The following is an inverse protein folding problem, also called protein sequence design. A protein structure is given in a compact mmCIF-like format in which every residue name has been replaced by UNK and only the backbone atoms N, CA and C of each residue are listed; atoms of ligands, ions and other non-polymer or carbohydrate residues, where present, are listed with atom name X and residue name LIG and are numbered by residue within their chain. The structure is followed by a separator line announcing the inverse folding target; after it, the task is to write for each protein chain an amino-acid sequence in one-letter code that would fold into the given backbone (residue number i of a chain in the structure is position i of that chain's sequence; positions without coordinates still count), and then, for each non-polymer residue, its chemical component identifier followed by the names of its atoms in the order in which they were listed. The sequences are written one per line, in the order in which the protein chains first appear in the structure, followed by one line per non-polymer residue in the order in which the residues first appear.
data_IF_069614852024
#
_entry.id   IF_069614852024
#
_cell.length_a   1.000
_cell.length_b   1.000
_cell.length_c   1.000
_cell.angle_alpha   90.00
_cell.angle_beta   90.00
_cell.angle_gamma   90.00
#
_symmetry.space_group_name_H-M   'P 1'
#
loop_
_entity.id
_entity.type
_entity.pdbx_description
1 polymer ?
#
# COMPACT_ATOMS: atom_id res chain seq x y z
N UNK A 1 -11.54 -18.24 103.06
CA UNK A 1 -10.06 -18.05 103.00
C UNK A 1 -9.74 -16.63 103.27
N UNK A 2 -9.50 -15.92 104.81
CA UNK A 2 -9.23 -14.46 104.81
C UNK A 2 -7.30 -15.20 104.36
N UNK A 3 -6.44 -13.92 104.66
CA UNK A 3 -6.31 -12.88 104.56
C UNK A 3 -4.90 -12.04 103.84
N UNK A 4 -4.57 -10.96 103.13
CA UNK A 4 -3.65 -9.94 103.90
C UNK A 4 -3.54 -9.16 102.83
N UNK A 5 -3.82 -7.94 103.90
CA UNK A 5 -2.86 -6.60 104.12
C UNK A 5 -2.07 -5.69 102.54
N UNK A 6 -2.41 -4.75 102.66
CA UNK A 6 -2.78 -3.43 103.38
C UNK A 6 -3.18 -2.33 102.95
N UNK A 7 -3.33 -1.61 103.64
CA UNK A 7 -4.23 -0.09 103.46
C UNK A 7 -3.20 1.50 102.62
N UNK A 8 -3.75 2.49 103.74
CA UNK A 8 -4.60 3.35 101.87
C UNK A 8 -3.45 4.63 101.50
N UNK A 9 -3.66 5.24 100.63
CA UNK A 9 -3.95 6.94 100.86
C UNK A 9 -2.86 7.94 99.67
N UNK A 10 -4.01 8.63 99.23
CA UNK A 10 -3.63 9.84 99.17
C UNK A 10 -2.66 10.30 97.61
N UNK A 11 -3.66 10.84 96.50
CA UNK A 11 -3.90 11.84 95.53
C UNK A 11 -2.48 12.22 95.09
N UNK A 12 -2.08 12.40 93.88
CA UNK A 12 -1.18 13.03 92.86
C UNK A 12 -1.68 13.00 91.48
N UNK A 13 -2.09 14.07 91.21
CA UNK A 13 -2.41 14.31 89.47
C UNK A 13 -0.93 14.41 88.91
N UNK A 14 -0.39 13.15 88.11
CA UNK A 14 0.47 12.75 86.99
C UNK A 14 -0.04 12.62 85.79
N UNK A 15 -0.70 13.29 84.87
CA UNK A 15 -1.04 12.92 83.61
C UNK A 15 0.52 13.13 83.06
N UNK A 16 1.49 11.88 82.85
CA UNK A 16 2.08 11.93 81.71
C UNK A 16 1.53 12.04 80.42
N UNK A 17 2.36 12.85 79.87
CA UNK A 17 1.80 13.54 78.18
C UNK A 17 2.72 12.37 77.82
N UNK A 18 2.01 11.42 76.92
CA UNK A 18 2.81 10.84 75.98
C UNK A 18 2.55 11.53 75.02
N UNK A 19 3.53 12.49 74.56
CA UNK A 19 3.26 13.44 73.84
C UNK A 19 4.65 14.28 73.86
N UNK A 20 5.79 13.58 73.27
CA UNK A 20 6.87 13.67 72.60
C UNK A 20 7.08 12.96 71.59
N UNK A 21 6.26 12.73 70.25
CA UNK A 21 7.16 12.82 69.36
C UNK A 21 6.73 13.59 68.39
N UNK A 22 7.80 14.89 68.74
CA UNK A 22 7.80 16.23 68.06
C UNK A 22 8.22 16.28 67.07
N UNK A 23 7.78 16.55 65.72
CA UNK A 23 7.37 16.79 64.25
C UNK A 23 9.15 16.84 64.07
N UNK A 24 9.30 15.53 63.57
CA UNK A 24 10.76 15.55 62.36
C UNK A 24 10.08 16.71 61.33
N UNK A 25 10.69 17.38 61.08
CA UNK A 25 10.82 18.89 60.64
C UNK A 25 11.33 17.82 59.30
N UNK A 26 10.77 18.46 57.86
CA UNK A 26 11.03 17.52 57.11
C UNK A 26 12.41 18.11 56.35
N UNK A 27 13.64 17.46 56.52
CA UNK A 27 15.17 17.82 55.97
C UNK A 27 14.66 18.64 54.68
N UNK A 28 14.38 20.09 54.53
CA UNK A 28 14.76 20.48 52.87
C UNK A 28 15.89 19.96 52.85
N UNK A 29 16.19 19.09 51.43
CA UNK A 29 18.07 19.31 51.27
C UNK A 29 18.23 20.51 50.61
N UNK A 30 19.49 20.82 51.11
CA UNK A 30 20.27 21.93 50.96
C UNK A 30 20.39 22.33 49.45
N UNK A 31 19.85 23.52 49.05
CA UNK A 31 20.02 24.28 47.99
C UNK A 31 21.26 24.43 47.38
N UNK A 32 21.37 23.17 46.93
CA UNK A 32 23.31 22.85 46.05
C UNK A 32 23.99 24.47 45.12
N UNK A 33 23.22 24.87 44.90
CA UNK A 33 23.13 25.58 44.08
C UNK A 33 23.24 27.62 44.31
N UNK A 34 22.47 27.35 46.31
CA UNK A 34 22.99 28.35 47.03
C UNK A 34 24.33 28.85 46.96
N UNK A 35 24.47 30.42 46.16
CA UNK A 35 25.66 30.73 45.97
C UNK A 35 27.01 30.40 45.57
N UNK A 36 26.71 29.45 44.40
CA UNK A 36 26.91 29.22 43.09
C UNK A 36 27.03 30.18 42.15
N UNK A 37 27.84 30.94 41.87
CA UNK A 37 28.45 32.22 40.61
C UNK A 37 28.63 31.48 39.45
N UNK A 38 28.16 30.84 38.89
CA UNK A 38 28.71 30.75 36.95
C UNK A 38 28.77 31.70 35.91
N UNK A 39 29.71 31.27 35.50
CA UNK A 39 30.25 31.92 34.14
C UNK A 39 28.98 32.30 33.03
N UNK A 40 29.20 32.95 32.32
CA UNK A 40 28.18 33.45 31.55
C UNK A 40 28.01 32.07 30.10
N UNK A 41 26.72 31.99 29.66
CA UNK A 41 26.31 30.72 29.30
C UNK A 41 26.34 29.35 30.17
N UNK A 42 26.45 29.51 31.75
CA UNK A 42 26.21 28.58 31.96
C UNK A 42 25.24 28.25 33.15
N UNK A 43 24.23 27.13 33.70
CA UNK A 43 23.32 27.45 34.66
C UNK A 43 23.66 26.46 35.77
N UNK A 44 23.14 26.74 36.84
CA UNK A 44 24.14 25.78 37.91
C UNK A 44 22.58 24.39 38.00
N UNK A 45 23.33 23.33 37.78
CA UNK A 45 22.46 22.50 38.26
C UNK A 45 22.82 21.14 39.33
N UNK A 46 22.26 20.89 40.45
CA UNK A 46 23.00 19.75 41.67
C UNK A 46 24.28 20.79 42.12
N UNK A 47 24.37 22.35 42.81
CA UNK A 47 25.51 22.74 42.54
C UNK A 47 26.69 22.56 41.48
N UNK A 48 26.90 22.30 40.40
CA UNK A 48 27.91 22.21 39.41
C UNK A 48 27.32 23.07 38.38
N UNK A 49 28.00 23.78 37.58
CA UNK A 49 28.18 24.77 36.82
C UNK A 49 27.62 23.97 34.97
N UNK A 50 26.82 23.80 34.58
CA UNK A 50 26.80 23.57 33.09
C UNK A 50 26.51 24.40 31.80
N UNK A 51 27.08 23.90 31.05
CA UNK A 51 27.26 24.74 29.99
C UNK A 51 25.54 24.72 29.10
N UNK A 52 24.98 25.89 29.15
CA UNK A 52 23.39 26.14 28.44
C UNK A 52 23.82 26.36 26.83
N UNK A 53 25.08 25.75 26.51
CA UNK A 53 25.58 25.95 24.91
C UNK A 53 26.12 24.50 24.74
N UNK A 54 25.43 23.78 23.43
CA UNK A 54 26.52 22.93 23.23
C UNK A 54 26.22 22.81 21.74
N UNK A 55 28.31 22.52 21.48
CA UNK A 55 28.89 22.67 19.83
C UNK A 55 28.08 23.86 19.17
N UNK A 56 27.82 25.47 20.00
CA UNK A 56 27.73 26.36 19.44
C UNK A 56 26.54 26.89 19.28
N UNK A 57 25.83 26.02 19.45
CA UNK A 57 23.99 25.86 19.66
C UNK A 57 23.35 26.09 21.35
N UNK A 58 22.60 27.04 21.18
CA UNK A 58 21.87 27.40 22.64
C UNK A 58 20.77 26.25 22.93
N UNK A 59 21.06 25.45 24.41
CA UNK A 59 20.17 24.36 24.23
C UNK A 59 18.58 25.40 24.30
N UNK A 60 17.68 24.11 24.64
CA UNK A 60 15.94 25.08 25.18
C UNK A 60 16.25 24.73 26.17
N UNK A 61 15.41 26.32 26.87
CA UNK A 61 14.73 26.02 27.93
C UNK A 61 14.46 24.97 28.85
N UNK A 62 15.25 24.94 29.98
CA UNK A 62 15.10 23.79 31.16
C UNK A 62 16.58 22.63 30.64
N UNK A 63 17.53 22.72 29.39
CA UNK A 63 18.31 22.01 29.25
C UNK A 63 19.25 22.26 29.37
N UNK A 64 20.64 21.60 29.69
CA UNK A 64 22.15 21.73 29.48
C UNK A 64 22.59 20.61 28.69
N UNK A 65 24.23 21.12 28.25
CA UNK A 65 24.83 20.66 27.54
C UNK A 65 25.94 18.86 28.92
N UNK A 66 25.29 17.85 28.00
CA UNK A 66 26.05 16.78 28.52
C UNK A 66 27.02 16.36 27.33
N UNK A 67 27.73 15.34 27.18
CA UNK A 67 28.59 14.77 26.29
C UNK A 67 28.04 15.37 24.43
N UNK A 68 28.04 16.45 24.59
CA UNK A 68 27.74 17.11 23.46
C UNK A 68 26.15 17.11 22.52
N UNK A 69 25.22 16.62 23.69
CA UNK A 69 23.96 17.06 23.33
C UNK A 69 23.52 17.97 24.68
N UNK A 70 22.08 18.72 24.32
CA UNK A 70 21.65 19.69 24.59
C UNK A 70 20.52 17.74 25.64
N UNK A 71 20.47 18.05 27.02
CA UNK A 71 19.65 17.21 27.62
C UNK A 71 18.71 17.59 28.75
N UNK A 72 17.34 17.43 28.68
CA UNK A 72 16.66 18.07 30.55
C UNK A 72 17.47 17.79 31.30
N UNK A 73 17.79 18.79 32.32
CA UNK A 73 18.30 18.82 34.06
C UNK A 73 17.35 17.51 34.24
N UNK A 74 16.59 17.29 34.44
CA UNK A 74 15.57 16.41 35.11
C UNK A 74 16.25 15.00 34.50
N UNK A 75 17.17 14.50 33.09
CA UNK A 75 17.07 13.55 32.84
C UNK A 75 18.68 13.22 32.96
N UNK A 76 19.42 13.70 33.75
CA UNK A 76 20.97 14.11 33.70
C UNK A 76 21.58 12.81 34.39
N UNK A 77 21.94 12.02 33.88
CA UNK A 77 22.53 11.03 34.39
C UNK A 77 21.45 9.57 34.07
N UNK A 78 19.91 9.85 33.88
CA UNK A 78 19.31 9.05 33.97
C UNK A 78 19.91 8.07 32.99
N UNK A 79 19.66 6.61 32.40
CA UNK A 79 20.51 5.99 31.51
C UNK A 79 19.21 4.67 30.98
N UNK A 80 18.33 5.11 30.06
CA UNK A 80 17.16 4.35 29.93
C UNK A 80 17.52 2.82 29.24
N UNK A 81 17.02 2.06 29.08
CA UNK A 81 17.31 0.72 28.15
C UNK A 81 16.23 1.04 27.16
N UNK A 82 17.12 -0.01 26.00
CA UNK A 82 16.03 -0.24 24.60
C UNK A 82 15.51 0.96 24.07
N UNK A 83 14.22 1.06 24.08
CA UNK A 83 13.50 1.82 23.09
C UNK A 83 12.87 3.12 23.55
N UNK A 84 13.30 3.68 25.53
CA UNK A 84 13.01 4.25 25.92
C UNK A 84 13.90 5.61 25.87
N UNK A 85 13.44 6.65 26.30
CA UNK A 85 14.22 7.87 26.19
C UNK A 85 13.42 8.64 27.61
N UNK A 86 14.71 9.36 27.74
CA UNK A 86 14.26 10.27 29.39
C UNK A 86 13.22 11.49 28.98
N UNK A 87 12.37 11.79 29.92
CA UNK A 87 11.06 12.85 29.21
C UNK A 87 11.22 13.30 31.12
N UNK A 88 11.08 14.44 31.07
CA UNK A 88 10.75 14.82 32.47
C UNK A 88 11.09 14.29 33.62
N UNK A 89 12.19 13.11 33.46
CA UNK A 89 13.16 12.44 34.45
C UNK A 89 12.79 10.96 34.57
N UNK A 90 11.72 11.13 33.75
CA UNK A 90 11.20 9.46 33.36
C UNK A 90 11.21 8.83 31.91
N UNK A 91 11.59 7.56 32.22
CA UNK A 91 12.34 6.82 31.06
C UNK A 91 10.98 5.93 30.56
N UNK A 92 10.36 6.88 29.56
CA UNK A 92 9.05 6.59 28.57
C UNK A 92 9.44 5.86 27.38
N UNK A 93 8.38 5.22 26.83
CA UNK A 93 8.99 4.11 25.35
C UNK A 93 8.61 5.26 24.59
N UNK A 94 9.59 5.20 23.50
CA UNK A 94 9.36 5.96 22.41
C UNK A 94 8.37 5.99 21.39
N UNK A 95 7.11 6.42 20.84
CA UNK A 95 6.54 6.34 20.94
C UNK A 95 5.73 7.78 20.06
N UNK A 96 4.55 7.83 18.73
CA UNK A 96 3.39 8.67 18.80
C UNK A 96 2.33 9.00 19.36
N UNK A 97 2.07 8.47 19.72
CA UNK A 97 0.23 8.45 20.31
C UNK A 97 0.65 9.56 20.97
N UNK A 98 -1.08 10.01 21.51
CA UNK A 98 -0.64 11.15 22.28
C UNK A 98 -0.31 11.57 23.54
N UNK A 99 0.58 12.06 23.95
CA UNK A 99 0.99 12.55 24.84
C UNK A 99 3.00 11.93 24.90
N UNK A 100 2.84 10.86 24.58
CA UNK A 100 4.10 10.19 24.14
C UNK A 100 5.44 10.51 23.87
N UNK A 101 6.93 9.82 24.46
CA UNK A 101 7.81 11.01 23.86
C UNK A 101 8.23 10.65 21.96
N UNK A 102 7.95 11.63 21.41
CA UNK A 102 8.20 12.14 19.84
C UNK A 102 9.04 10.91 19.26
N UNK A 103 8.82 10.34 17.59
CA UNK A 103 9.99 9.88 17.18
C UNK A 103 11.00 10.56 17.03
N UNK A 104 12.02 9.62 16.29
CA UNK A 104 13.23 10.38 15.85
C UNK A 104 13.11 11.14 14.59
N UNK A 105 13.98 12.11 14.81
CA UNK A 105 14.05 13.02 13.44
C UNK A 105 13.94 12.41 12.12
N UNK A 106 14.55 10.86 11.67
CA UNK A 106 14.12 9.84 10.52
C UNK A 106 13.03 9.17 10.59
N UNK A 107 12.15 9.13 11.52
CA UNK A 107 10.92 8.58 11.68
C UNK A 107 9.68 9.16 11.75
N UNK A 108 8.96 8.53 10.61
CA UNK A 108 7.38 8.88 11.25
C UNK A 108 6.61 8.06 12.31
N UNK A 109 5.42 8.81 11.75
CA UNK A 109 4.29 7.86 12.81
C UNK A 109 3.50 7.27 12.18
N UNK A 110 3.32 5.97 12.00
CA UNK A 110 2.19 5.38 11.40
C UNK A 110 1.59 4.23 12.44
N UNK A 111 0.43 4.66 12.72
CA UNK A 111 -0.33 3.63 13.66
C UNK A 111 0.00 3.27 15.04
N UNK A 112 0.57 4.46 15.45
CA UNK A 112 1.03 4.70 17.45
C UNK A 112 2.86 4.22 17.02
N UNK A 113 3.33 3.33 15.94
CA UNK A 113 4.76 3.26 15.91
C UNK A 113 5.35 3.86 15.06
N UNK A 114 6.58 4.60 15.13
CA UNK A 114 7.84 4.85 14.63
C UNK A 114 7.94 3.92 13.72
N UNK A 115 7.71 4.35 12.71
CA UNK A 115 8.40 3.55 11.09
C UNK A 115 9.22 4.61 10.86
N UNK A 116 10.53 3.93 10.61
CA UNK A 116 11.63 4.80 9.71
C UNK A 116 10.99 4.79 8.03
N UNK A 117 11.57 6.64 7.58
CA UNK A 117 11.08 7.20 6.84
C UNK A 117 12.51 7.89 5.77
N UNK A 118 12.53 7.14 5.13
CA UNK A 118 14.08 7.63 4.63
C UNK A 118 13.57 9.02 3.87
N UNK A 119 12.39 9.49 3.40
CA UNK A 119 12.46 11.00 2.96
C UNK A 119 11.61 11.63 3.83
N UNK A 120 11.83 11.70 5.36
CA UNK A 120 11.77 12.77 6.28
C UNK A 120 13.06 13.60 6.61
N UNK A 121 12.32 14.82 5.68
CA UNK A 121 13.60 16.21 5.57
C UNK A 121 14.54 16.19 4.26
N UNK A 122 13.82 15.17 3.48
CA UNK A 122 14.39 15.42 1.98
C UNK A 122 13.75 15.99 1.47
N UNK A 123 14.48 17.35 0.71
CA UNK A 123 13.48 18.43 -0.30
C UNK A 123 14.13 17.69 -1.86
N UNK A 124 13.39 17.15 -2.10
CA UNK A 124 13.52 17.02 -3.81
C UNK A 124 13.95 17.60 -4.37
N UNK A 125 14.48 17.92 -5.34
CA UNK A 125 14.30 19.03 -6.35
C UNK A 125 12.97 18.77 -7.51
N UNK A 126 12.71 20.17 -7.97
CA UNK A 126 11.71 20.18 -8.77
C UNK A 126 11.29 19.30 -9.99
N UNK A 127 10.01 18.37 -10.15
CA UNK A 127 10.08 17.15 -11.35
C UNK A 127 11.09 15.85 -10.47
N UNK A 128 10.81 15.80 -8.95
CA UNK A 128 11.69 14.22 -8.30
C UNK A 128 10.84 14.05 -7.52
N UNK A 129 10.63 12.71 -6.75
CA UNK A 129 9.75 12.37 -5.66
C UNK A 129 10.83 11.65 -5.01
N UNK A 130 10.93 11.70 -3.90
CA UNK A 130 11.84 10.84 -2.85
C UNK A 130 10.83 9.57 -2.94
N UNK A 131 11.74 8.68 -3.08
CA UNK A 131 11.58 6.84 -3.14
C UNK A 131 11.61 6.11 -1.84
N UNK A 132 11.52 5.33 -1.76
CA UNK A 132 11.28 4.16 0.00
C UNK A 132 12.97 4.18 -0.22
N UNK A 133 13.92 4.42 -0.66
CA UNK A 133 15.65 4.71 -0.66
C UNK A 133 16.09 5.97 -0.10
N UNK A 134 15.13 7.10 -0.01
CA UNK A 134 15.55 8.17 0.27
C UNK A 134 15.98 8.61 -0.77
N UNK A 135 15.98 8.11 -2.09
CA UNK A 135 16.85 8.81 -3.05
C UNK A 135 15.97 9.76 -3.82
N UNK A 136 15.87 11.14 -4.86
CA UNK A 136 15.07 11.44 -5.05
C UNK A 136 15.26 11.36 -6.50
N UNK A 137 14.14 10.93 -7.46
CA UNK A 137 13.89 10.35 -8.72
C UNK A 137 13.05 11.09 -9.48
N UNK A 138 13.04 11.25 -10.41
CA UNK A 138 12.12 12.25 -11.05
C UNK A 138 11.11 11.56 -11.52
N UNK A 139 10.00 12.15 -11.76
CA UNK A 139 8.51 11.59 -12.28
C UNK A 139 8.32 11.14 -13.14
N UNK A 140 9.35 12.09 -14.03
CA UNK A 140 9.09 11.81 -15.41
C UNK A 140 10.15 10.34 -15.71
N UNK A 141 9.89 9.47 -16.69
CA UNK A 141 10.84 8.49 -17.01
C UNK A 141 11.22 8.44 -18.88
N UNK A 142 11.93 8.04 -19.16
CA UNK A 142 12.43 7.67 -20.53
C UNK A 142 12.79 6.24 -20.51
N UNK A 143 11.71 5.68 -21.14
CA UNK A 143 12.06 3.63 -20.22
C UNK A 143 12.32 3.73 -18.92
N UNK A 144 12.23 2.16 -18.59
CA UNK A 144 12.38 1.69 -17.04
C UNK A 144 12.76 2.55 -16.46
N UNK A 145 14.53 3.38 -16.44
CA UNK A 145 15.90 3.63 -15.47
C UNK A 145 15.13 4.45 -14.76
N UNK A 146 14.19 5.24 -14.45
CA UNK A 146 13.70 6.36 -13.52
C UNK A 146 12.65 5.62 -12.79
N UNK A 147 12.24 4.35 -13.10
CA UNK A 147 10.95 3.57 -12.03
C UNK A 147 11.49 2.93 -11.04
N UNK A 148 11.07 2.43 -10.01
CA UNK A 148 11.61 1.57 -8.85
C UNK A 148 11.48 0.06 -9.71
N UNK A 149 12.03 -0.96 -8.77
CA UNK A 149 11.79 -1.92 -9.58
C UNK A 149 10.57 -2.61 -9.90
N UNK A 150 9.72 -2.11 -9.01
CA UNK A 150 8.26 -2.70 -9.53
C UNK A 150 7.27 -1.82 -10.30
N UNK A 151 8.04 -0.44 -11.13
CA UNK A 151 7.68 0.16 -11.91
C UNK A 151 8.24 0.35 -12.92
N UNK A 152 7.59 0.55 -14.33
CA UNK A 152 7.57 0.87 -15.84
C UNK A 152 7.42 2.07 -16.19
N UNK A 153 7.66 2.54 -17.25
CA UNK A 153 7.57 4.03 -17.62
C UNK A 153 6.69 3.42 -18.40
N UNK A 154 5.16 4.49 -18.34
CA UNK A 154 4.14 4.46 -18.97
C UNK A 154 4.45 5.30 -20.69
N UNK A 155 2.99 5.30 -21.26
CA UNK A 155 3.47 5.67 -22.73
C UNK A 155 3.18 7.53 -22.38
N UNK A 156 2.91 7.80 -21.06
CA UNK A 156 2.38 9.27 -20.80
C UNK A 156 4.11 9.85 -20.06
N UNK A 157 5.23 9.39 -19.70
CA UNK A 157 6.43 9.23 -19.67
C UNK A 157 6.45 9.30 -18.19
N UNK A 158 5.37 8.53 -17.22
CA UNK A 158 5.52 8.53 -15.90
C UNK A 158 5.98 6.97 -15.36
N UNK A 159 6.65 6.83 -14.18
CA UNK A 159 7.00 5.90 -13.92
C UNK A 159 4.84 5.07 -13.52
N UNK A 160 4.67 4.01 -13.79
CA UNK A 160 3.32 3.46 -13.39
C UNK A 160 3.40 1.89 -12.73
N UNK A 161 3.03 1.34 -11.46
CA UNK A 161 3.35 -0.31 -11.32
C UNK A 161 3.19 -0.89 -12.73
N UNK A 162 4.31 -1.98 -11.89
CA UNK A 162 4.29 -3.31 -13.07
C UNK A 162 2.85 -3.96 -12.90
N UNK A 163 2.41 -3.91 -11.79
CA UNK A 163 1.26 -4.80 -10.95
C UNK A 163 0.13 -4.08 -11.81
N UNK A 164 -0.35 -4.80 -12.65
CA UNK A 164 -1.59 -4.12 -13.54
C UNK A 164 -1.26 -3.81 -15.21
N UNK A 165 -2.23 -3.06 -15.84
CA UNK A 165 -1.90 -3.48 -17.65
C UNK A 165 -1.52 -1.80 -17.37
N UNK A 166 -1.77 -0.82 -16.77
CA UNK A 166 -1.25 0.81 -17.12
C UNK A 166 -0.08 0.78 -17.82
N UNK A 167 0.75 0.08 -18.23
CA UNK A 167 2.19 0.65 -18.72
C UNK A 167 2.13 -0.05 -19.66
N UNK A 168 1.38 -1.72 -20.22
CA UNK A 168 1.55 -2.07 -20.74
C UNK A 168 1.06 -2.51 -21.89
N UNK A 169 2.10 -1.87 -23.23
CA UNK A 169 1.68 -1.91 -24.74
C UNK A 169 1.73 -3.69 -25.51
N UNK A 170 0.80 -3.88 -25.72
CA UNK A 170 0.62 -5.05 -26.03
C UNK A 170 0.66 -4.97 -27.66
N UNK A 171 1.69 -6.07 -28.65
CA UNK A 171 1.19 -5.93 -29.78
C UNK A 171 -0.10 -6.62 -29.95
N UNK A 172 -0.10 -6.57 -31.61
CA UNK A 172 -1.23 -7.23 -31.99
C UNK A 172 -1.29 -8.39 -31.79
N UNK A 173 -3.39 -8.71 -31.98
CA UNK A 173 -3.51 -9.94 -31.62
C UNK A 173 -3.32 -10.36 -29.91
N UNK A 174 -2.82 -9.35 -29.18
CA UNK A 174 -2.56 -9.45 -27.86
C UNK A 174 -3.59 -8.37 -26.88
N UNK A 175 -3.87 -8.83 -25.72
CA UNK A 175 -4.37 -8.11 -24.61
C UNK A 175 -3.70 -8.00 -23.11
N UNK A 176 -3.37 -7.36 -22.49
CA UNK A 176 -2.59 -7.28 -21.26
C UNK A 176 -3.85 -7.46 -20.06
N UNK A 177 -3.11 -8.81 -19.25
CA UNK A 177 -3.74 -9.30 -18.29
C UNK A 177 -2.67 -9.52 -16.88
N UNK A 178 -2.89 -8.47 -15.95
CA UNK A 178 -2.14 -8.96 -15.09
C UNK A 178 -0.48 -8.81 -15.42
N UNK A 179 -0.53 -7.77 -16.03
CA UNK A 179 0.75 -6.68 -16.26
C UNK A 179 2.08 -7.90 -17.67
N UNK A 180 0.81 -8.24 -17.97
CA UNK A 180 1.61 -9.52 -19.12
C UNK A 180 0.43 -9.37 -20.63
N UNK A 181 1.44 -9.22 -21.62
CA UNK A 181 0.94 -9.35 -23.02
C UNK A 181 0.10 -10.58 -23.36
N UNK A 182 -1.00 -11.04 -23.20
CA UNK A 182 -1.24 -12.28 -23.51
C UNK A 182 -2.37 -12.51 -24.61
N UNK A 183 -2.02 -13.36 -25.67
CA UNK A 183 -2.69 -13.58 -27.02
C UNK A 183 -4.01 -13.51 -26.73
N UNK A 184 -4.72 -13.10 -27.87
CA UNK A 184 -6.40 -13.21 -27.42
C UNK A 184 -7.14 -14.96 -28.02
N UNK A 185 -6.17 -15.31 -28.76
CA UNK A 185 -6.13 -16.43 -29.24
C UNK A 185 -5.08 -17.08 -29.13
N UNK A 186 -5.51 -18.53 -28.93
CA UNK A 186 -4.48 -19.79 -28.19
C UNK A 186 -4.68 -20.55 -28.92
N UNK A 187 -3.54 -21.62 -29.37
CA UNK A 187 -3.52 -22.65 -30.39
C UNK A 187 -3.30 -24.40 -29.50
N UNK A 188 -2.59 -23.48 -28.47
CA UNK A 188 -2.64 -24.81 -27.01
C UNK A 188 -1.76 -24.21 -25.58
N UNK A 189 -2.10 -25.05 -24.60
CA UNK A 189 -1.58 -24.26 -23.45
C UNK A 189 -0.68 -23.84 -23.38
N UNK A 190 0.23 -24.12 -23.80
CA UNK A 190 1.84 -22.57 -24.15
C UNK A 190 1.73 -21.36 -24.31
N UNK A 191 -0.10 -20.96 -24.96
CA UNK A 191 -0.16 -19.34 -25.56
C UNK A 191 -0.74 -19.56 -24.38
N UNK A 192 -0.85 -19.83 -23.09
CA UNK A 192 -2.02 -19.19 -22.00
C UNK A 192 -1.17 -19.03 -21.17
N UNK A 193 -2.02 -18.65 -19.62
CA UNK A 193 -1.05 -18.51 -18.74
C UNK A 193 -1.00 -19.61 -17.98
N UNK A 194 -0.28 -19.46 -16.69
CA UNK A 194 -0.19 -21.09 -15.99
C UNK A 194 -1.15 -20.81 -14.98
N UNK A 195 -2.07 -22.11 -15.61
CA UNK A 195 -3.04 -22.30 -14.53
C UNK A 195 -4.31 -22.35 -15.21
N UNK A 196 -4.20 -21.70 -16.67
CA UNK A 196 -5.06 -21.91 -17.86
C UNK A 196 -5.09 -22.63 -18.92
N UNK A 197 -5.97 -23.23 -19.61
CA UNK A 197 -5.94 -23.93 -20.61
C UNK A 197 -6.76 -23.63 -22.09
N UNK A 198 -6.26 -24.07 -23.12
CA UNK A 198 -6.51 -23.41 -24.21
C UNK A 198 -7.97 -24.35 -24.70
N UNK A 199 -8.96 -23.54 -24.84
CA UNK A 199 -10.19 -24.28 -25.36
C UNK A 199 -11.06 -23.36 -26.08
N UNK A 200 -11.25 -24.12 -27.35
CA UNK A 200 -11.68 -23.60 -28.92
C UNK A 200 -11.42 -22.51 -29.20
N UNK A 201 -9.80 -22.07 -28.97
CA UNK A 201 -9.14 -20.90 -29.43
C UNK A 201 -9.07 -19.47 -28.33
N UNK A 202 -9.62 -20.04 -26.96
CA UNK A 202 -9.48 -18.99 -25.90
C UNK A 202 -9.29 -19.61 -25.02
N UNK A 203 -8.11 -19.01 -24.53
CA UNK A 203 -7.63 -19.31 -22.55
C UNK A 203 -8.64 -18.99 -21.66
N UNK A 204 -8.89 -20.11 -21.08
CA UNK A 204 -9.64 -20.20 -19.98
C UNK A 204 -9.01 -20.37 -18.08
N UNK A 205 -9.46 -20.02 -17.54
CA UNK A 205 -8.75 -20.72 -16.48
C UNK A 205 -9.22 -21.73 -15.80
N UNK A 206 -8.33 -22.97 -15.46
CA UNK A 206 -8.54 -23.84 -15.67
C UNK A 206 -9.60 -24.56 -13.98
N UNK A 207 -10.43 -23.42 -13.25
CA UNK A 207 -10.99 -23.25 -12.46
C UNK A 207 -12.16 -23.08 -13.45
N UNK A 208 -12.07 -22.48 -14.16
CA UNK A 208 -13.70 -22.22 -15.13
C UNK A 208 -14.18 -23.37 -15.29
N UNK A 209 -15.85 -23.28 -15.38
CA UNK A 209 -16.23 -25.01 -15.57
C UNK A 209 -15.83 -24.80 -17.05
N UNK A 210 -16.55 -23.95 -17.89
CA UNK A 210 -16.17 -24.39 -19.63
C UNK A 210 -14.77 -24.42 -20.27
N UNK A 211 -13.77 -24.67 -19.04
CA UNK A 211 -12.64 -24.97 -19.26
C UNK A 211 -12.25 -26.53 -19.92
N UNK A 212 -13.39 -27.05 -19.01
CA UNK A 212 -13.47 -28.35 -19.95
C UNK A 212 -14.46 -29.09 -20.66
N UNK A 213 -15.54 -28.27 -20.98
CA UNK A 213 -16.22 -28.34 -22.37
C UNK A 213 -15.54 -27.96 -23.33
N UNK A 214 -15.59 -29.13 -24.36
CA UNK A 214 -14.48 -29.74 -25.84
C UNK A 214 -15.08 -28.09 -26.73
N UNK A 215 -16.19 -27.94 -26.96
CA UNK A 215 -17.04 -26.78 -28.05
C UNK A 215 -18.44 -27.16 -27.91
N UNK A 216 -18.83 -26.10 -27.46
CA UNK A 216 -20.74 -26.20 -27.99
C UNK A 216 -21.25 -26.17 -29.01
N UNK A 217 -22.06 -27.22 -29.50
CA UNK A 217 -22.92 -27.21 -30.71
C UNK A 217 -22.75 -25.74 -31.25
N UNK A 218 -23.54 -25.76 -32.80
CA UNK A 218 -23.77 -24.66 -33.38
C UNK A 218 -24.68 -24.29 -32.36
N UNK A 219 -24.79 -22.71 -32.23
CA UNK A 219 -26.03 -22.23 -31.82
C UNK A 219 -25.59 -22.03 -30.40
N UNK A 220 -25.04 -22.20 -30.13
CA UNK A 220 -24.97 -22.63 -28.36
C UNK A 220 -23.30 -21.66 -27.80
N UNK A 221 -23.64 -21.25 -26.55
CA UNK A 221 -22.44 -21.02 -25.55
C UNK A 221 -22.07 -21.12 -24.35
N UNK A 222 -21.42 -21.68 -24.24
CA UNK A 222 -20.78 -22.05 -22.91
C UNK A 222 -21.33 -21.48 -21.84
N UNK A 223 -22.11 -21.84 -20.79
CA UNK A 223 -22.63 -20.94 -19.63
C UNK A 223 -22.16 -21.67 -18.27
N UNK A 224 -22.04 -21.40 -17.76
CA UNK A 224 -21.22 -22.35 -16.18
C UNK A 224 -21.16 -23.83 -16.57
N UNK A 225 -20.33 -23.93 -17.17
CA UNK A 225 -20.10 -24.99 -18.00
C UNK A 225 -21.27 -26.16 -18.51
N UNK A 226 -22.31 -25.38 -18.91
CA UNK A 226 -23.10 -26.00 -19.58
C UNK A 226 -23.57 -25.09 -20.94
N UNK A 227 -23.01 -25.74 -22.78
CA UNK A 227 -23.49 -25.27 -23.46
C UNK A 227 -25.62 -25.19 -23.56
N UNK A 228 -25.46 -23.63 -23.46
CA UNK A 228 -26.84 -23.18 -23.59
C UNK A 228 -27.29 -22.50 -24.96
N UNK A 229 -28.23 -22.29 -25.55
CA UNK A 229 -28.71 -21.81 -27.06
C UNK A 229 -28.63 -20.44 -26.94
N UNK A 230 -27.55 -19.65 -27.74
CA UNK A 230 -27.69 -18.25 -27.49
C UNK A 230 -28.86 -17.36 -28.37
N UNK A 231 -29.82 -17.04 -27.31
CA UNK A 231 -30.74 -16.00 -27.89
C UNK A 231 -29.96 -14.88 -29.06
N UNK A 232 -31.02 -14.47 -29.81
CA UNK A 232 -30.07 -13.79 -30.95
C UNK A 232 -31.55 -12.44 -31.48
N UNK A 233 -31.19 -11.23 -31.48
CA UNK A 233 -32.27 -10.52 -31.91
C UNK A 233 -31.56 -8.78 -32.28
N UNK A 234 -32.49 -7.61 -32.36
CA UNK A 234 -32.07 -6.57 -32.61
C UNK A 234 -30.49 -5.89 -31.29
N UNK A 235 -29.28 -5.63 -31.64
CA UNK A 235 -28.02 -5.76 -30.55
C UNK A 235 -27.72 -6.83 -29.87
N UNK A 236 -28.02 -7.89 -30.39
CA UNK A 236 -27.82 -9.43 -30.07
C UNK A 236 -27.73 -10.52 -31.22
N UNK A 237 -26.06 -9.94 -31.69
CA UNK A 237 -25.66 -11.06 -32.95
C UNK A 237 -25.28 -12.12 -32.66
N UNK A 238 -25.50 -12.95 -33.40
CA UNK A 238 -24.61 -14.53 -33.09
C UNK A 238 -23.10 -14.75 -33.29
N UNK A 239 -22.83 -15.51 -32.48
CA UNK A 239 -21.20 -15.24 -32.81
C UNK A 239 -20.27 -16.13 -34.15
N UNK A 240 -19.36 -15.53 -34.39
CA UNK A 240 -19.10 -16.15 -35.81
C UNK A 240 -19.86 -15.99 -37.07
N UNK A 241 -19.99 -17.30 -37.79
CA UNK A 241 -20.88 -17.05 -38.91
C UNK A 241 -22.32 -17.31 -38.79
N UNK A 242 -22.92 -17.66 -38.16
CA UNK A 242 -24.16 -17.69 -37.42
C UNK A 242 -25.01 -17.11 -38.01
N UNK A 243 -26.17 -17.74 -38.27
CA UNK A 243 -27.82 -16.51 -39.29
C UNK A 243 -28.26 -16.60 -37.90
N UNK A 244 -29.26 -15.04 -37.22
CA UNK A 244 -30.52 -15.31 -36.65
C UNK A 244 -31.43 -15.79 -37.60
N UNK A 245 -31.77 -17.20 -36.55
CA UNK A 245 -33.20 -17.51 -37.20
C UNK A 245 -34.68 -17.80 -36.12
N UNK A 246 -35.45 -16.63 -36.24
CA UNK A 246 -36.80 -16.87 -34.91
C UNK A 246 -36.06 -16.92 -33.93
N UNK A 247 -35.29 -15.93 -33.73
CA UNK A 247 -34.73 -15.79 -32.29
C UNK A 247 -33.44 -16.72 -31.49
N UNK A 248 -32.88 -17.53 -32.37
CA UNK A 248 -31.79 -18.79 -31.94
C UNK A 248 -30.45 -18.51 -33.36
N UNK A 249 -29.59 -18.58 -32.81
CA UNK A 249 -28.50 -18.94 -33.78
C UNK A 249 -28.17 -20.52 -34.42
N UNK A 250 -28.36 -19.95 -35.57
CA UNK A 250 -28.05 -21.49 -36.36
C UNK A 250 -26.85 -21.17 -37.86
N UNK A 251 -26.16 -22.38 -37.63
CA UNK A 251 -24.72 -22.17 -38.44
C UNK A 251 -24.40 -23.64 -39.28
N UNK A 252 -23.69 -23.44 -40.35
CA UNK A 252 -23.59 -22.35 -41.11
C UNK A 252 -24.57 -22.08 -42.28
N UNK A 253 -24.32 -20.58 -42.31
CA UNK A 253 -24.88 -19.75 -43.38
C UNK A 253 -24.36 -20.04 -44.87
N UNK A 254 -24.17 -21.27 -45.47
CA UNK A 254 -23.64 -21.24 -46.94
C UNK A 254 -24.30 -19.64 -47.60
N UNK A 255 -23.56 -18.41 -47.52
CA UNK A 255 -23.85 -17.29 -47.93
C UNK A 255 -24.02 -18.20 -50.21
N UNK A 256 -25.59 -18.48 -50.19
CA UNK A 256 -26.31 -18.85 -50.96
C UNK A 256 -26.23 -16.60 -51.77
N UNK A 257 -25.52 -16.96 -53.05
CA UNK A 257 -25.47 -15.72 -53.45
C UNK A 257 -26.82 -15.23 -53.54
N UNK A 258 -27.64 -14.54 -52.92
CA UNK A 258 -28.64 -13.93 -53.39
C UNK A 258 -28.49 -12.45 -52.66
N UNK A 259 -28.01 -11.44 -53.87
CA UNK A 259 -28.13 -9.96 -53.20
C UNK A 259 -29.28 -9.62 -52.45
N UNK A 260 -28.90 -9.04 -51.10
CA UNK A 260 -29.72 -8.12 -51.02
C UNK A 260 -28.58 -6.65 -51.30
N UNK A 261 -29.14 -5.79 -52.35
CA UNK A 261 -29.11 -4.45 -52.91
C UNK A 261 -30.00 -4.06 -51.96
N UNK A 262 -30.22 -2.55 -51.22
CA UNK A 262 -30.84 -1.85 -50.79
C UNK A 262 -30.85 -1.27 -52.31
N UNK A 263 -32.20 -1.54 -53.02
CA UNK A 263 -32.90 -0.15 -54.34
C UNK A 263 -32.96 0.89 -53.46
N UNK A 264 -32.25 1.81 -54.27
CA UNK A 264 -32.43 2.88 -54.90
C UNK A 264 -31.77 3.28 -56.56
N UNK A 265 -32.37 3.59 -57.50
CA UNK A 265 -31.92 3.38 -58.57
C UNK A 265 -31.26 4.72 -59.35
N UNK A 266 -30.81 4.34 -60.41
CA UNK A 266 -30.31 4.96 -61.87
C UNK A 266 -28.95 5.89 -62.03
N UNK A 267 -28.70 6.35 -63.10
CA UNK A 267 -28.33 5.42 -64.63
C UNK A 267 -26.86 6.16 -65.07
N UNK A 268 -26.18 5.05 -65.58
CA UNK A 268 -25.07 5.62 -66.51
C UNK A 268 -23.36 5.60 -66.26
N UNK A 269 -22.96 5.06 -67.06
CA UNK A 269 -21.29 5.35 -67.14
C UNK A 269 -20.88 3.84 -67.66
N UNK A 270 -20.53 4.03 -69.32
CA UNK A 270 -19.89 2.65 -69.91
C UNK A 270 -18.20 2.24 -69.42
N UNK A 271 -17.97 1.02 -69.44
CA UNK A 271 -16.69 0.89 -69.49
C UNK A 271 -14.83 0.69 -68.86
N UNK A 272 -14.38 0.21 -69.20
CA UNK A 272 -14.18 -1.54 -69.51
C UNK A 272 -13.24 -2.39 -68.45
N UNK A 273 -13.71 -3.47 -68.79
CA UNK A 273 -12.98 -4.80 -68.36
C UNK A 273 -11.30 -5.15 -67.17
N UNK A 274 -11.21 -5.37 -66.47
CA UNK A 274 -9.91 -6.42 -66.52
C UNK A 274 -10.19 -7.77 -65.80
N UNK A 275 -9.53 -8.73 -66.87
CA UNK A 275 -9.59 -10.08 -65.78
C UNK A 275 -8.39 -10.33 -64.64
N UNK A 276 -8.28 -11.57 -63.77
CA UNK A 276 -7.07 -11.87 -63.11
C UNK A 276 -7.34 -12.99 -61.70
N UNK A 277 -7.96 -14.29 -61.96
CA UNK A 277 -7.50 -14.89 -60.89
C UNK A 277 -6.37 -15.06 -60.39
N UNK A 278 -6.09 -15.79 -59.07
CA UNK A 278 -5.71 -16.82 -58.76
C UNK A 278 -5.13 -16.23 -57.35
N UNK A 279 -5.58 -17.27 -56.52
CA UNK A 279 -4.86 -17.70 -55.10
C UNK A 279 -5.85 -18.39 -53.84
N UNK A 280 -5.70 -19.41 -53.60
CA UNK A 280 -6.51 -20.25 -52.98
C UNK A 280 -5.88 -20.16 -51.89
N UNK A 281 -6.30 -19.59 -50.67
CA UNK A 281 -6.02 -20.10 -49.15
C UNK A 281 -7.20 -20.64 -48.39
N UNK A 282 -6.41 -22.05 -48.01
CA UNK A 282 -7.88 -23.09 -47.01
C UNK A 282 -8.43 -22.01 -46.06
N UNK A 283 -9.40 -21.75 -45.72
CA UNK A 283 -9.73 -21.29 -44.96
C UNK A 283 -10.41 -22.45 -43.87
N UNK A 284 -9.54 -21.84 -42.84
CA UNK A 284 -9.43 -22.50 -41.61
C UNK A 284 -10.80 -22.21 -40.80
N UNK A 285 -11.97 -23.22 -40.43
CA UNK A 285 -12.82 -22.58 -40.24
C UNK A 285 -12.92 -21.80 -38.65
N UNK A 286 -14.09 -21.05 -38.33
CA UNK A 286 -14.38 -20.46 -37.22
C UNK A 286 -14.14 -21.17 -35.75
N UNK A 287 -13.37 -21.19 -35.22
CA UNK A 287 -13.20 -21.53 -33.45
C UNK A 287 -14.07 -20.60 -33.08
N UNK A 288 -15.34 -21.69 -32.35
CA UNK A 288 -16.25 -21.52 -31.26
C UNK A 288 -15.58 -21.04 -29.88
N UNK A 289 -15.87 -19.01 -29.51
CA UNK A 289 -15.14 -18.76 -28.62
C UNK A 289 -16.29 -18.92 -27.02
N UNK A 290 -15.51 -19.20 -25.63
CA UNK A 290 -16.42 -19.62 -25.03
C UNK A 290 -15.90 -18.36 -24.57
N UNK A 291 -16.82 -17.77 -23.95
CA UNK A 291 -16.64 -16.14 -23.33
C UNK A 291 -17.00 -16.58 -21.54
N UNK A 292 -16.01 -16.01 -20.96
CA UNK A 292 -16.18 -16.30 -19.54
C UNK A 292 -17.23 -15.17 -19.46
N UNK A 293 -18.33 -15.21 -18.43
CA UNK A 293 -19.06 -13.81 -18.18
C UNK A 293 -18.42 -12.94 -17.41
N UNK A 294 -18.32 -11.57 -17.90
CA UNK A 294 -18.40 -10.37 -16.85
C UNK A 294 -19.28 -10.59 -15.98
N UNK A 295 -18.87 -10.42 -14.76
CA UNK A 295 -19.99 -9.97 -13.46
C UNK A 295 -20.06 -8.43 -13.76
#
# INVERSE_FOLDING_TARGET
MSPSRGVPGVVGLLVLALAACDKTEPLVPPDLCSGVACPTAQTCVEGRCLATTCRGLACAPGQVCDRDSCVEVACLGVSCSGDQRCRAGTCERVSCSQGSTACYPTERCADSVCVFDNCIGVKCPQGTVCRADGSCRSVACTGDYNCESTERCGPEGRCVPVAGCAAVRCPSQQVCRDGACQALACSGASDCLSGEVCRAGTCLASTDPCAAVTSCPSGQVCRSGACVQQACGPGQPCQGLEGCRSGSCEGPVRSEAQGLAPGAGSPGGKGPASLGGVGGAALQGPTHTLHPGAF
#
